data_IF_549365402726
#
_entry.id   IF_549365402726
#
_cell.length_a   1.000
_cell.length_b   1.000
_cell.length_c   1.000
_cell.angle_alpha   90.00
_cell.angle_beta   90.00
_cell.angle_gamma   90.00
#
_symmetry.space_group_name_H-M   'P 1'
#
loop_
_entity.id
_entity.type
_entity.pdbx_description
1 polymer ?
#
# COMPACT_ATOMS: atom_id res chain seq x y z
N UNK A 1 34.13 21.39 24.22
CA UNK A 1 32.44 21.10 24.96
C UNK A 1 31.67 21.12 23.95
N UNK A 2 32.49 20.82 22.69
CA UNK A 2 31.55 20.23 21.03
C UNK A 2 31.05 19.32 20.60
N UNK A 3 31.85 18.48 20.95
CA UNK A 3 32.14 16.81 20.00
C UNK A 3 30.73 16.11 20.69
N UNK A 4 30.34 16.40 22.18
CA UNK A 4 29.16 14.95 22.36
C UNK A 4 27.65 15.66 22.18
N UNK A 5 27.89 16.98 21.66
CA UNK A 5 26.20 17.56 21.50
C UNK A 5 25.82 17.62 20.38
N UNK A 6 27.34 17.20 19.02
CA UNK A 6 27.41 17.43 17.62
C UNK A 6 26.92 15.44 17.32
N UNK A 7 27.57 15.04 18.06
CA UNK A 7 27.09 13.25 18.39
C UNK A 7 25.53 13.25 18.53
N UNK A 8 25.09 13.72 19.46
CA UNK A 8 23.66 13.84 19.94
C UNK A 8 22.79 14.37 18.67
N UNK A 9 22.92 15.57 17.82
CA UNK A 9 22.77 15.83 16.89
C UNK A 9 22.11 15.27 15.68
N UNK A 10 23.70 14.14 15.22
CA UNK A 10 23.83 13.66 14.48
C UNK A 10 23.18 11.93 14.61
N UNK A 11 23.10 11.60 16.05
CA UNK A 11 22.07 10.15 16.44
C UNK A 11 20.62 11.32 15.90
N UNK A 12 20.02 12.16 16.11
CA UNK A 12 18.92 12.66 16.20
C UNK A 12 18.56 12.74 14.83
N UNK A 13 19.37 13.20 13.69
CA UNK A 13 19.08 13.27 12.28
C UNK A 13 18.89 11.92 11.76
N UNK A 14 19.64 10.72 12.28
CA UNK A 14 19.94 9.35 12.05
C UNK A 14 18.56 9.04 12.27
N UNK A 15 18.33 8.74 12.95
CA UNK A 15 16.75 8.30 13.61
C UNK A 15 15.77 9.10 12.82
N UNK A 16 15.24 10.28 12.86
CA UNK A 16 14.22 11.01 11.95
C UNK A 16 14.47 10.40 10.48
N UNK A 17 15.93 9.98 9.85
CA UNK A 17 15.98 9.60 8.74
C UNK A 17 15.47 8.26 8.49
N UNK A 18 15.74 7.36 9.18
CA UNK A 18 15.86 5.82 9.69
C UNK A 18 14.27 5.60 9.59
N UNK A 19 13.71 6.40 10.55
CA UNK A 19 12.11 6.04 11.12
C UNK A 19 11.18 6.89 9.27
N UNK A 20 11.33 7.95 8.99
CA UNK A 20 10.57 8.47 7.70
C UNK A 20 10.90 7.15 7.00
N UNK A 21 12.00 6.46 6.52
CA UNK A 21 12.54 5.02 5.50
C UNK A 21 11.74 3.94 5.62
N UNK A 22 11.54 3.74 7.21
CA UNK A 22 10.14 2.31 7.27
C UNK A 22 9.23 2.71 6.98
N UNK A 23 9.01 3.42 7.30
CA UNK A 23 7.27 4.45 7.40
C UNK A 23 6.89 4.19 6.01
N UNK A 24 8.25 5.12 4.50
CA UNK A 24 7.89 4.80 3.30
C UNK A 24 7.62 3.00 2.93
N UNK A 25 8.69 2.38 3.29
CA UNK A 25 8.88 1.41 3.15
C UNK A 25 7.98 0.05 3.75
N UNK A 26 7.28 0.81 5.06
CA UNK A 26 5.69 0.23 4.97
C UNK A 26 4.54 0.20 4.06
N UNK A 27 4.68 1.44 3.81
CA UNK A 27 3.40 2.02 2.33
C UNK A 27 3.74 1.50 1.47
N UNK A 28 4.83 0.68 0.58
CA UNK A 28 5.64 0.48 -0.41
C UNK A 28 5.18 -1.15 -0.43
N UNK A 29 5.20 -1.87 1.00
CA UNK A 29 5.04 -3.18 0.97
C UNK A 29 3.64 -3.40 1.38
N UNK A 30 2.84 -2.43 1.99
CA UNK A 30 1.56 -2.70 2.19
C UNK A 30 0.65 -2.52 0.47
N UNK A 31 1.21 -1.60 -0.46
CA UNK A 31 0.93 -1.25 -1.79
C UNK A 31 0.97 -2.21 -2.63
N UNK A 32 2.02 -3.32 -2.65
CA UNK A 32 2.70 -4.59 -3.34
C UNK A 32 1.89 -5.64 -2.81
N UNK A 33 1.14 -5.71 -1.55
CA UNK A 33 0.15 -6.36 -0.62
C UNK A 33 -0.89 -6.14 -1.04
N UNK A 34 -1.55 -5.23 -1.75
CA UNK A 34 -3.12 -4.72 -2.39
C UNK A 34 -2.71 -5.08 -3.85
N UNK A 35 -1.51 -5.29 -4.62
CA UNK A 35 -1.67 -5.62 -5.69
C UNK A 35 -1.44 -7.22 -6.37
N UNK A 36 -0.72 -7.66 -4.92
CA UNK A 36 -0.66 -8.96 -5.61
C UNK A 36 -2.15 -9.35 -5.88
N UNK A 37 -1.71 -10.73 -7.19
CA UNK A 37 -3.35 -11.30 -7.29
C UNK A 37 -3.17 -12.77 -6.35
N UNK A 38 -4.16 -12.75 -6.58
CA UNK A 38 -4.14 -14.36 -6.49
C UNK A 38 -3.63 -15.91 -6.83
N UNK A 39 -3.61 -15.73 -8.20
CA UNK A 39 -2.13 -16.15 -9.15
C UNK A 39 -1.01 -16.15 -8.38
N UNK A 40 -0.57 -14.96 -7.36
CA UNK A 40 0.92 -14.47 -7.05
C UNK A 40 0.50 -14.90 -5.79
N UNK A 41 -0.30 -15.70 -5.32
CA UNK A 41 -0.51 -15.88 -3.59
C UNK A 41 -1.12 -14.72 -2.74
N UNK A 42 -1.75 -14.18 -3.38
CA UNK A 42 -2.16 -12.94 -2.18
C UNK A 42 -3.64 -12.90 -2.91
N UNK A 43 -4.76 -11.76 -2.92
CA UNK A 43 -5.88 -11.85 -2.88
C UNK A 43 -6.71 -11.29 -3.36
N UNK A 44 -5.63 -10.04 -4.22
CA UNK A 44 -6.50 -9.61 -5.68
C UNK A 44 -6.96 -10.31 -6.59
N UNK A 45 -8.38 -10.64 -7.09
CA UNK A 45 -8.62 -11.26 -8.41
C UNK A 45 -8.26 -11.13 -9.51
N UNK A 46 -7.46 -12.35 -10.29
CA UNK A 46 -7.13 -12.19 -11.28
C UNK A 46 -7.92 -12.22 -12.67
N UNK A 47 -8.63 -11.10 -13.16
CA UNK A 47 -8.88 -11.25 -14.15
C UNK A 47 -8.55 -11.10 -15.87
N UNK A 48 -7.72 -9.53 -15.88
CA UNK A 48 -6.88 -9.07 -16.58
C UNK A 48 -5.85 -7.79 -16.37
N UNK A 49 -5.99 -8.07 -15.06
CA UNK A 49 -4.57 -7.51 -14.15
C UNK A 49 -5.29 -5.91 -14.01
N UNK A 50 -5.97 -5.32 -14.61
CA UNK A 50 -6.62 -4.20 -14.55
C UNK A 50 -6.95 -3.87 -12.75
N UNK A 51 -7.26 -4.22 -11.97
CA UNK A 51 -7.81 -4.57 -10.89
C UNK A 51 -6.84 -3.99 -9.68
N UNK A 52 -5.68 -5.08 -10.05
CA UNK A 52 -4.26 -4.88 -9.37
C UNK A 52 -3.53 -3.41 -10.10
N UNK A 53 -3.27 -3.45 -11.49
CA UNK A 53 -3.03 -1.88 -12.08
C UNK A 53 -3.60 -0.67 -11.69
N UNK A 54 -5.04 -0.61 -11.24
CA UNK A 54 -5.82 0.38 -10.48
C UNK A 54 -5.97 0.91 -9.29
N UNK A 55 -4.79 0.15 -8.33
CA UNK A 55 -4.34 0.87 -7.96
C UNK A 55 -3.84 1.80 -7.85
N UNK A 56 -4.20 3.25 -6.85
CA UNK A 56 -3.16 4.61 -6.62
C UNK A 56 -2.79 5.13 -5.64
N UNK A 57 -1.69 5.82 -5.15
CA UNK A 57 -1.70 6.49 -3.58
C UNK A 57 -1.76 8.03 -3.83
N UNK A 58 -2.41 8.40 -2.71
CA UNK A 58 -2.84 9.95 -2.96
C UNK A 58 -2.72 10.38 -1.26
N UNK A 59 -1.63 11.63 -1.05
CA UNK A 59 -1.60 12.29 0.16
C UNK A 59 -2.47 13.46 0.16
N UNK A 60 -3.49 13.58 -0.72
CA UNK A 60 -4.22 14.60 -0.65
C UNK A 60 -6.12 14.20 -0.32
N UNK A 61 -6.32 13.34 -0.80
CA UNK A 61 -7.58 12.17 -0.30
C UNK A 61 -7.91 11.02 -1.19
N UNK A 62 -8.63 10.39 -1.12
CA UNK A 62 -8.88 9.17 -1.26
C UNK A 62 -8.78 9.04 -3.02
N UNK A 63 -8.16 8.16 -3.56
CA UNK A 63 -8.75 8.34 -5.25
C UNK A 63 -10.18 7.82 -5.36
N UNK A 64 -10.50 9.11 -6.26
CA UNK A 64 -12.05 8.79 -7.29
C UNK A 64 -11.42 7.71 -8.41
N UNK A 65 -13.12 6.95 -8.05
CA UNK A 65 -12.96 5.52 -9.71
C UNK A 65 -13.15 6.63 -10.70
N UNK A 66 -12.61 6.03 -11.38
CA UNK A 66 -12.38 5.64 -13.01
C UNK A 66 -12.80 4.77 -14.13
N UNK A 67 -13.29 5.04 -15.21
CA UNK A 67 -13.27 3.69 -15.88
C UNK A 67 -11.86 3.18 -16.59
N UNK A 68 -11.25 2.68 -17.06
CA UNK A 68 -10.04 1.70 -17.32
C UNK A 68 -10.13 2.06 -18.72
N UNK A 69 -9.19 1.93 -19.00
CA UNK A 69 -8.07 0.71 -18.64
C UNK A 69 -6.71 1.80 -17.93
N UNK A 70 -6.16 1.51 -17.00
CA UNK A 70 -5.33 1.65 -16.19
C UNK A 70 -3.86 1.11 -16.43
N UNK A 71 -3.18 2.19 -16.59
CA UNK A 71 -1.71 2.00 -17.26
C UNK A 71 -1.07 1.55 -15.76
N UNK A 72 -1.49 1.34 -14.85
CA UNK A 72 -0.52 0.88 -13.66
C UNK A 72 -0.06 2.41 -12.62
N UNK A 73 -0.32 2.81 -11.71
CA UNK A 73 0.29 4.03 -11.07
C UNK A 73 0.98 3.67 -10.11
N UNK A 74 2.03 4.71 -10.55
CA UNK A 74 3.14 4.89 -9.73
C UNK A 74 2.68 5.16 -7.84
N UNK A 75 2.65 4.14 -7.43
CA UNK A 75 2.84 4.39 -5.95
C UNK A 75 4.44 4.79 -5.28
N UNK A 76 5.26 4.07 -5.81
CA UNK A 76 6.49 4.58 -5.64
C UNK A 76 6.66 6.23 -5.41
N UNK A 77 6.72 6.42 -6.72
CA UNK A 77 6.46 7.94 -6.76
C UNK A 77 6.11 9.01 -5.63
N UNK A 78 4.95 8.43 -5.11
CA UNK A 78 4.21 9.02 -4.44
C UNK A 78 4.69 8.90 -2.66
N UNK A 79 5.00 7.44 -2.52
CA UNK A 79 5.96 7.18 -1.49
C UNK A 79 7.29 7.88 -1.30
N UNK A 80 7.65 7.61 -2.15
CA UNK A 80 9.24 8.90 -2.42
C UNK A 80 9.30 10.40 -1.82
N UNK A 81 7.75 11.17 -1.95
CA UNK A 81 7.39 12.61 -1.54
C UNK A 81 7.26 12.21 0.35
N UNK A 82 6.47 10.97 0.69
CA UNK A 82 6.10 10.99 1.92
C UNK A 82 6.38 11.56 3.13
N UNK A 83 6.10 12.28 4.10
CA UNK A 83 7.04 12.39 5.29
C UNK A 83 5.96 11.73 5.87
N UNK A 84 7.13 11.68 7.72
CA UNK A 84 6.67 11.00 8.57
C UNK A 84 5.92 11.59 9.44
N UNK A 85 4.61 10.29 9.67
CA UNK A 85 3.86 11.03 10.02
C UNK A 85 1.99 11.51 9.02
N UNK A 86 2.16 12.39 8.05
CA UNK A 86 1.50 12.29 7.10
C UNK A 86 0.42 11.77 6.37
N UNK A 87 -0.92 11.49 6.33
CA UNK A 87 -1.53 10.50 5.89
C UNK A 87 -1.19 10.49 4.33
N UNK A 88 -1.67 9.35 4.15
CA UNK A 88 -1.86 8.56 2.97
C UNK A 88 -2.97 7.83 2.51
N UNK A 89 -3.13 7.67 1.48
CA UNK A 89 -4.52 7.28 0.84
C UNK A 89 -4.11 6.16 0.16
N UNK A 90 -4.67 5.01 -0.35
CA UNK A 90 -4.66 3.88 -1.14
C UNK A 90 -5.48 3.20 -1.29
N UNK A 91 -5.84 3.64 -2.85
CA UNK A 91 -7.41 3.30 -3.62
C UNK A 91 -7.40 2.95 -4.49
N UNK A 92 -8.29 1.89 -5.17
CA UNK A 92 -8.06 1.68 -5.97
C UNK A 92 -9.46 2.14 -7.19
N UNK A 93 -9.29 2.56 -8.22
CA UNK A 93 -9.83 3.55 -9.56
C UNK A 93 -11.23 2.71 -9.79
N UNK A 94 -10.61 1.20 -9.73
CA UNK A 94 -11.68 0.50 -10.84
C UNK A 94 -12.97 0.12 -9.58
N UNK A 95 -14.14 0.80 -10.79
CA UNK A 95 -15.45 0.86 -10.32
C UNK A 95 -15.85 -0.62 -9.82
N UNK A 96 -15.57 -1.31 -10.14
CA UNK A 96 -15.84 -2.69 -9.85
C UNK A 96 -15.03 -3.08 -8.82
N UNK A 97 -14.32 -2.72 -8.15
CA UNK A 97 -13.16 -3.12 -6.65
C UNK A 97 -13.96 -3.32 -5.48
N UNK A 98 -14.63 -2.56 -5.40
CA UNK A 98 -15.78 -2.44 -4.00
C UNK A 98 -16.63 -3.82 -4.30
N UNK A 99 -17.19 -3.51 -5.38
CA UNK A 99 -17.84 -5.35 -5.17
C UNK A 99 -17.57 -6.63 -5.59
N UNK A 100 -16.18 -6.99 -5.99
CA UNK A 100 -15.24 -7.70 -5.55
C UNK A 100 -14.39 -7.94 -4.59
N UNK A 101 -14.19 -7.01 -3.61
CA UNK A 101 -13.57 -7.22 -2.46
C UNK A 101 -14.65 -7.60 -1.53
N UNK A 102 -15.78 -6.99 -1.30
CA UNK A 102 -17.31 -7.40 -0.36
C UNK A 102 -18.07 -8.32 -0.92
N UNK A 103 -18.07 -8.61 -2.28
CA UNK A 103 -19.11 -9.67 -2.65
C UNK A 103 -20.07 -8.55 -3.28
N UNK A 104 -21.30 -9.55 -3.61
CA UNK A 104 -22.51 -9.11 -4.30
C UNK A 104 -23.33 -9.79 -4.18
N UNK A 105 -24.54 -10.28 -3.60
CA UNK A 105 -25.82 -10.88 -3.60
C UNK A 105 -26.98 -9.59 -4.05
N UNK A 106 -27.46 -10.47 -5.07
CA UNK A 106 -28.65 -9.55 -5.61
C UNK A 106 -28.90 -9.48 -7.26
N UNK A 107 -29.96 -9.22 -7.70
CA UNK A 107 -30.31 -9.19 -9.14
C UNK A 107 -29.72 -7.94 -9.95
N UNK A 108 -28.77 -7.78 -10.96
CA UNK A 108 -28.16 -6.33 -11.63
C UNK A 108 -29.61 -6.09 -12.15
N UNK A 109 -29.67 -4.61 -12.92
CA UNK A 109 -30.62 -4.27 -14.39
C UNK A 109 -30.81 -4.94 -14.91
N UNK A 110 -30.37 -5.87 -15.41
CA UNK A 110 -30.35 -6.92 -16.45
C UNK A 110 -31.70 -7.87 -15.79
N UNK A 111 -31.86 -7.94 -14.63
CA UNK A 111 -32.33 -9.45 -13.66
C UNK A 111 -31.58 -10.53 -13.12
N UNK A 112 -30.04 -10.25 -13.67
CA UNK A 112 -29.35 -11.61 -13.36
C UNK A 112 -29.20 -11.46 -11.97
N UNK A 113 -28.60 -12.35 -11.42
CA UNK A 113 -29.08 -12.92 -9.90
C UNK A 113 -27.83 -13.43 -9.79
N UNK A 114 -26.79 -12.55 -9.11
CA UNK A 114 -25.43 -12.65 -8.65
C UNK A 114 -25.42 -13.61 -7.36
N UNK A 115 -24.45 -14.41 -6.76
CA UNK A 115 -24.37 -14.73 -5.55
C UNK A 115 -22.55 -14.49 -6.15
N UNK A 116 -22.12 -13.34 -5.56
CA UNK A 116 -20.83 -13.56 -5.53
C UNK A 116 -19.90 -13.83 -4.26
N UNK A 117 -18.93 -14.26 -3.64
CA UNK A 117 -18.43 -13.96 -2.77
C UNK A 117 -17.29 -12.88 -3.11
N UNK A 118 -17.77 -12.02 -1.87
CA UNK A 118 -16.41 -11.13 -1.59
C UNK A 118 -14.79 -11.68 -1.33
N UNK A 119 -13.59 -10.93 -1.99
CA UNK A 119 -12.68 -11.90 -2.21
C UNK A 119 -11.72 -11.07 -0.48
N UNK A 120 -12.27 -10.12 -0.08
CA UNK A 120 -11.71 -9.01 0.96
C UNK A 120 -10.33 -8.59 0.92
N UNK A 121 -9.60 -8.57 -0.11
CA UNK A 121 -8.48 -8.71 -0.42
C UNK A 121 -7.69 -6.96 0.24
N UNK A 122 -8.50 -5.93 1.03
CA UNK A 122 -8.11 -4.73 1.47
C UNK A 122 -8.13 -5.53 2.72
N UNK A 123 -9.23 -5.86 3.70
CA UNK A 123 -9.06 -6.23 4.70
C UNK A 123 -7.81 -7.04 5.38
N UNK A 124 -7.65 -8.46 4.30
CA UNK A 124 -7.07 -8.95 4.29
C UNK A 124 -5.18 -8.26 4.38
N UNK A 125 -5.46 -7.11 3.25
CA UNK A 125 -4.20 -6.38 3.14
C UNK A 125 -3.33 -5.31 4.49
N UNK A 126 -4.80 -5.09 5.23
CA UNK A 126 -4.98 -4.55 6.85
C UNK A 126 -4.72 -5.29 7.74
N UNK A 127 -5.20 -6.79 7.88
CA UNK A 127 -4.75 -7.33 8.86
C UNK A 127 -3.19 -7.86 8.66
N UNK A 128 -2.54 -7.43 7.78
CA UNK A 128 -1.34 -7.69 6.97
C UNK A 128 -0.20 -6.74 7.91
N UNK A 129 -1.30 -5.63 8.31
CA UNK A 129 -0.36 -4.33 8.46
C UNK A 129 0.47 -4.40 9.78
N UNK A 130 0.50 -4.70 10.61
CA UNK A 130 1.53 -5.40 11.58
C UNK A 130 2.59 -6.11 11.44
N UNK A 131 2.78 -6.99 10.36
CA UNK A 131 3.73 -7.61 9.99
C UNK A 131 4.72 -7.17 8.99
N UNK A 132 3.79 -6.12 7.84
CA UNK A 132 4.25 -5.31 7.19
C UNK A 132 5.79 -4.20 7.46
N UNK A 133 5.23 -3.69 8.75
CA UNK A 133 5.85 -2.77 9.65
C UNK A 133 6.65 -3.61 10.27
N UNK A 134 6.85 -4.29 10.98
CA UNK A 134 7.87 -5.22 11.58
C UNK A 134 9.10 -6.01 10.24
N UNK A 135 8.87 -6.38 9.37
CA UNK A 135 9.67 -6.39 8.10
C UNK A 135 10.03 -5.07 7.07
N UNK A 136 9.51 -3.79 7.38
CA UNK A 136 9.70 -2.75 6.88
C UNK A 136 11.17 -2.53 7.84
N UNK A 137 10.83 -2.27 8.88
CA UNK A 137 11.89 -2.53 10.17
C UNK A 137 13.06 -3.31 10.29
N UNK A 138 12.92 -4.45 10.03
CA UNK A 138 13.65 -5.31 9.40
C UNK A 138 15.06 -4.52 8.54
N UNK A 139 14.26 -4.87 7.37
CA UNK A 139 14.70 -4.41 5.95
C UNK A 139 15.89 -3.06 5.90
N UNK A 140 15.29 -1.90 6.65
CA UNK A 140 15.75 -0.67 6.83
C UNK A 140 17.10 -0.76 8.12
N UNK A 141 16.67 -1.60 8.94
CA UNK A 141 18.41 -2.11 10.38
C UNK A 141 19.37 -3.04 9.44
N UNK A 142 18.81 -3.90 8.59
CA UNK A 142 19.89 -4.55 7.63
C UNK A 142 20.58 -3.43 7.00
N UNK A 143 19.79 -2.70 6.25
CA UNK A 143 20.32 -1.83 5.06
C UNK A 143 21.31 -1.02 5.76
N UNK A 144 21.11 -0.52 6.84
CA UNK A 144 22.15 0.50 8.43
C UNK A 144 23.46 -0.63 8.52
N UNK A 145 22.84 -1.58 9.04
CA UNK A 145 24.04 -2.67 9.38
C UNK A 145 24.89 -2.99 8.37
N UNK A 146 24.50 -3.47 7.05
CA UNK A 146 25.67 -3.95 6.09
C UNK A 146 26.34 -2.57 5.59
N UNK A 147 26.05 -1.27 5.93
CA UNK A 147 26.97 -0.61 5.64
C UNK A 147 28.15 0.37 6.37
N UNK A 148 28.02 -0.41 7.76
CA UNK A 148 29.18 -0.42 8.62
C UNK A 148 30.27 -1.40 8.75
#
# INVERSE_FOLDING_TARGET
MGAFADQLTDWAKKTEARTTAVYRRSVELLADEMRTTDEQGGRVPFQDGELARSLQASTQAMPTTAPGPFPGNDVGAVVATLKLGQPIWLGYQAVYARRQNYGFVGADKLGRVFNQQGSYFVEGAIEKWPQIVAQAAKEIQGAVEGRQ
#
